data_IF_298217745674
#
_entry.id   IF_298217745674
#
_cell.length_a   1.000
_cell.length_b   1.000
_cell.length_c   1.000
_cell.angle_alpha   90.00
_cell.angle_beta   90.00
_cell.angle_gamma   90.00
#
_symmetry.space_group_name_H-M   'P 1'
#
loop_
_entity.id
_entity.type
_entity.pdbx_description
1 polymer ?
#
# COMPACT_ATOMS: atom_id res chain seq x y z
N UNK A 1 39.68 13.85 9.10
CA UNK A 1 38.45 14.25 9.64
C UNK A 1 37.00 14.30 8.70
N UNK A 2 36.02 13.48 8.18
CA UNK A 2 35.45 14.10 7.75
C UNK A 2 34.52 14.77 8.18
N UNK A 3 33.85 15.74 7.33
CA UNK A 3 32.63 16.57 8.69
C UNK A 3 31.48 16.82 7.52
N UNK A 4 30.08 15.77 7.87
CA UNK A 4 29.06 16.09 7.05
C UNK A 4 28.08 16.66 7.11
N UNK A 5 28.43 17.92 7.61
CA UNK A 5 27.63 19.07 7.39
C UNK A 5 27.96 20.58 6.40
N UNK A 6 28.67 20.57 6.27
CA UNK A 6 28.91 21.48 4.73
C UNK A 6 27.69 21.05 3.71
N UNK A 7 26.85 21.72 3.81
CA UNK A 7 25.32 21.89 3.37
C UNK A 7 26.02 22.19 1.79
N UNK A 8 25.73 21.64 0.63
CA UNK A 8 26.18 22.38 -0.48
C UNK A 8 25.25 23.61 -0.51
N UNK A 9 26.16 24.83 -1.40
CA UNK A 9 25.38 25.97 -1.35
C UNK A 9 23.88 25.51 -2.36
N UNK A 10 22.96 26.41 -2.20
CA UNK A 10 21.78 26.71 -2.79
C UNK A 10 22.18 26.95 -3.90
N UNK A 11 22.87 26.27 -5.21
CA UNK A 11 22.60 27.30 -6.43
C UNK A 11 21.86 28.43 -6.43
N UNK A 12 22.42 29.51 -6.67
CA UNK A 12 21.29 31.00 -7.08
C UNK A 12 20.51 30.33 -7.51
N UNK A 13 19.40 30.43 -7.44
CA UNK A 13 18.20 31.09 -8.34
C UNK A 13 18.83 31.97 -9.28
N UNK A 14 18.79 31.32 -10.35
CA UNK A 14 19.04 32.58 -11.81
C UNK A 14 18.30 33.31 -12.04
N UNK A 15 18.90 35.06 -12.01
CA UNK A 15 18.25 36.32 -11.73
C UNK A 15 17.59 36.42 -13.24
N UNK A 16 16.22 36.53 -13.16
CA UNK A 16 15.54 36.75 -14.61
C UNK A 16 15.83 37.85 -14.96
N UNK A 17 15.73 38.51 -15.78
CA UNK A 17 16.22 39.85 -16.94
C UNK A 17 14.99 40.45 -17.54
N UNK A 18 14.87 41.33 -16.70
CA UNK A 18 13.07 42.09 -17.36
C UNK A 18 13.13 42.43 -19.57
N UNK A 19 12.84 40.79 -19.30
CA UNK A 19 12.53 40.36 -21.32
C UNK A 19 12.52 39.26 -21.39
N UNK A 20 12.77 38.30 -20.47
CA UNK A 20 12.65 36.90 -20.90
C UNK A 20 11.67 36.16 -20.20
N UNK A 21 10.66 37.00 -19.81
CA UNK A 21 9.38 36.34 -19.15
C UNK A 21 8.84 36.15 -20.52
N UNK A 22 8.17 34.59 -20.92
CA UNK A 22 7.58 34.24 -22.21
C UNK A 22 6.06 35.13 -21.69
N UNK A 23 5.22 35.45 -22.74
CA UNK A 23 4.08 35.85 -22.85
C UNK A 23 3.04 35.70 -21.36
N UNK A 24 2.93 36.49 -20.57
CA UNK A 24 2.60 36.79 -19.09
C UNK A 24 1.72 35.37 -19.02
N UNK A 25 0.45 34.97 -19.93
CA UNK A 25 -0.63 34.04 -20.13
C UNK A 25 0.24 32.50 -20.09
N UNK A 26 1.29 32.09 -21.25
CA UNK A 26 2.50 31.11 -21.52
C UNK A 26 2.47 30.68 -19.85
N UNK A 27 3.74 31.82 -19.25
CA UNK A 27 4.60 31.52 -17.97
C UNK A 27 3.31 30.95 -16.82
N UNK A 28 2.14 31.83 -16.96
CA UNK A 28 0.83 31.38 -16.03
C UNK A 28 0.24 30.55 -16.21
N UNK A 29 -0.19 29.71 -17.64
CA UNK A 29 -0.52 28.42 -17.78
C UNK A 29 0.58 27.23 -17.64
N UNK A 30 1.60 27.53 -17.64
CA UNK A 30 2.67 26.92 -17.30
C UNK A 30 2.96 26.42 -15.86
N UNK A 31 3.15 27.44 -14.83
CA UNK A 31 3.15 27.55 -13.60
C UNK A 31 1.51 26.79 -12.95
N UNK A 32 0.26 26.84 -13.68
CA UNK A 32 -0.67 26.56 -13.01
C UNK A 32 -0.67 25.01 -13.77
N UNK A 33 -0.34 24.53 -14.76
CA UNK A 33 -0.08 22.88 -15.35
C UNK A 33 1.08 22.94 -14.21
N UNK A 34 2.08 23.20 -14.03
CA UNK A 34 3.31 22.90 -13.01
C UNK A 34 2.58 22.08 -11.58
N UNK A 35 1.68 23.28 -10.93
CA UNK A 35 1.17 23.29 -10.04
C UNK A 35 0.16 22.07 -9.83
N UNK A 36 -0.67 21.44 -10.85
CA UNK A 36 -1.26 20.88 -10.82
C UNK A 36 -0.94 19.39 -10.93
N UNK A 37 0.40 19.13 -11.58
CA UNK A 37 1.13 17.87 -11.88
C UNK A 37 1.58 18.19 -10.23
N UNK A 38 2.51 18.76 -10.09
CA UNK A 38 2.74 18.47 -8.42
C UNK A 38 1.71 18.43 -7.24
N UNK A 39 0.84 19.13 -7.40
CA UNK A 39 -0.92 18.57 -6.63
C UNK A 39 -0.88 17.38 -7.07
N UNK A 40 -0.95 16.96 -8.19
CA UNK A 40 -1.38 14.93 -8.53
C UNK A 40 -0.61 14.19 -8.59
N UNK A 41 1.05 14.77 -8.54
CA UNK A 41 1.79 14.54 -7.42
C UNK A 41 1.73 14.30 -6.05
N UNK A 42 1.25 15.07 -5.26
CA UNK A 42 1.02 14.69 -4.22
C UNK A 42 0.04 13.74 -3.89
N UNK A 43 -1.06 13.66 -4.36
CA UNK A 43 -2.18 12.80 -4.05
C UNK A 43 -1.74 11.61 -4.58
N UNK A 44 -1.06 11.31 -5.75
CA UNK A 44 -0.32 10.19 -6.38
C UNK A 44 0.89 8.83 -5.38
N UNK A 45 0.66 9.08 -3.90
CA UNK A 45 1.57 8.39 -3.48
C UNK A 45 1.02 7.21 -3.63
N UNK A 46 1.48 6.02 -4.22
CA UNK A 46 0.98 4.65 -3.76
C UNK A 46 0.74 4.09 -2.81
N UNK A 47 -0.31 3.21 -2.47
CA UNK A 47 -0.83 3.21 -0.81
C UNK A 47 0.64 2.84 -0.17
N UNK A 48 0.53 3.25 0.74
CA UNK A 48 1.92 2.96 1.69
C UNK A 48 1.94 1.65 2.63
N UNK A 49 2.05 1.17 2.06
CA UNK A 49 2.41 -0.58 2.98
C UNK A 49 3.64 -1.13 3.23
N UNK A 50 3.25 -1.13 4.56
CA UNK A 50 4.82 -1.23 5.05
C UNK A 50 4.99 -2.41 5.97
N UNK A 51 5.44 -3.54 6.34
CA UNK A 51 5.34 -4.04 7.74
C UNK A 51 5.44 -3.49 8.61
N UNK A 52 5.17 -4.15 10.37
CA UNK A 52 5.30 -3.62 11.53
C UNK A 52 5.20 -4.72 12.54
N UNK A 53 6.15 -4.59 13.19
CA UNK A 53 6.69 -5.27 14.62
C UNK A 53 4.87 -5.75 15.02
N UNK A 54 4.88 -6.93 16.05
CA UNK A 54 3.59 -7.66 16.46
C UNK A 54 2.98 -6.41 17.40
N UNK A 55 3.85 -5.36 18.50
CA UNK A 55 3.70 -4.68 19.60
C UNK A 55 2.73 -3.41 18.64
N UNK A 56 3.03 -3.19 17.36
CA UNK A 56 2.06 -2.59 17.34
C UNK A 56 0.47 -2.71 17.01
N UNK A 57 0.43 -3.69 17.22
CA UNK A 57 -0.47 -4.08 17.50
C UNK A 57 -1.74 -4.18 17.95
N UNK A 58 -0.88 -3.67 19.73
CA UNK A 58 -1.04 -3.61 20.73
C UNK A 58 -2.63 -2.32 21.01
N UNK A 59 -3.67 -2.19 21.41
CA UNK A 59 -4.54 -1.55 21.45
C UNK A 59 -5.64 -1.69 20.02
N UNK A 60 -5.41 -2.39 18.78
CA UNK A 60 -6.26 -2.69 17.73
C UNK A 60 -7.19 -3.48 18.60
N UNK A 61 -8.43 -4.22 17.44
CA UNK A 61 -9.65 -4.82 18.03
C UNK A 61 -9.95 -5.57 16.65
N UNK A 62 -10.58 -6.47 16.59
CA UNK A 62 -11.41 -7.03 15.44
C UNK A 62 -12.35 -6.43 14.79
N UNK A 63 -11.77 -6.40 13.72
CA UNK A 63 -12.58 -5.70 12.75
C UNK A 63 -13.44 -6.38 11.85
N UNK A 64 -13.45 -7.92 11.86
CA UNK A 64 -13.83 -8.71 10.99
C UNK A 64 -12.85 -10.04 10.72
N UNK A 65 -13.80 -10.46 8.69
CA UNK A 65 -13.60 -11.60 8.82
C UNK A 65 -13.47 -11.45 6.88
N UNK A 66 -12.39 -12.15 6.48
CA UNK A 66 -12.04 -12.19 4.92
C UNK A 66 -11.70 -13.41 4.37
N UNK A 67 -12.02 -13.33 3.16
CA UNK A 67 -11.94 -15.29 2.80
C UNK A 67 -11.06 -15.33 1.49
N UNK A 68 -9.46 -15.84 1.91
CA UNK A 68 -8.66 -15.68 1.06
C UNK A 68 -7.60 -16.77 1.47
N UNK A 69 -6.84 -17.51 0.90
CA UNK A 69 -5.61 -18.29 1.20
C UNK A 69 -4.47 -17.95 1.70
N UNK A 70 -3.95 -18.89 2.47
CA UNK A 70 -2.74 -18.62 2.64
C UNK A 70 -1.68 -18.06 1.33
N UNK A 71 -1.86 -18.40 0.61
CA UNK A 71 -1.12 -17.85 -0.70
C UNK A 71 -1.40 -17.03 -1.22
N UNK A 72 -2.32 -16.39 -1.40
CA UNK A 72 -2.92 -15.00 -1.66
C UNK A 72 -2.04 -13.87 -0.86
N UNK A 73 -2.42 -14.02 0.71
CA UNK A 73 -1.94 -13.43 1.65
C UNK A 73 -0.59 -13.18 1.65
N UNK A 74 0.49 -14.76 1.01
CA UNK A 74 1.98 -14.27 1.51
C UNK A 74 2.18 -13.42 0.11
N UNK A 75 1.33 -13.32 -0.94
CA UNK A 75 1.52 -12.73 -2.39
C UNK A 75 1.46 -11.44 -2.18
N UNK A 76 0.56 -11.03 -1.43
CA UNK A 76 -0.05 -9.85 -1.34
C UNK A 76 1.06 -9.06 0.10
N UNK A 77 0.81 -9.52 1.16
CA UNK A 77 1.39 -8.80 2.47
C UNK A 77 2.70 -9.64 3.07
N UNK A 78 3.31 -10.52 2.17
CA UNK A 78 4.77 -11.33 2.33
C UNK A 78 4.67 -11.99 3.81
N UNK A 79 5.82 -12.13 4.39
CA UNK A 79 6.04 -13.60 5.56
C UNK A 79 5.31 -13.05 6.48
N UNK A 80 4.69 -13.75 7.15
CA UNK A 80 4.14 -13.36 8.16
C UNK A 80 5.17 -13.37 9.64
N UNK A 81 4.41 -12.69 10.57
CA UNK A 81 5.24 -12.15 11.35
C UNK A 81 5.23 -13.45 12.47
N UNK A 82 4.38 -14.63 12.63
CA UNK A 82 4.51 -15.28 13.36
C UNK A 82 3.33 -16.15 14.79
N UNK A 83 3.09 -16.73 15.26
CA UNK A 83 2.13 -17.36 16.33
C UNK A 83 1.91 -16.75 17.31
N UNK A 84 0.78 -16.94 18.34
CA UNK A 84 0.76 -16.33 19.54
C UNK A 84 1.41 -17.12 20.42
N UNK A 85 1.57 -16.78 21.53
CA UNK A 85 2.55 -17.70 22.72
C UNK A 85 1.63 -18.62 23.39
N UNK A 86 -0.21 -18.33 23.30
CA UNK A 86 -1.23 -19.21 23.56
C UNK A 86 -1.54 -20.30 22.58
N UNK A 87 -0.68 -20.18 21.68
CA UNK A 87 -1.25 -20.89 20.61
C UNK A 87 -2.38 -20.96 19.29
N UNK A 88 -3.34 -19.60 19.77
CA UNK A 88 -4.64 -19.68 19.55
C UNK A 88 -4.41 -19.14 18.03
N UNK A 89 -3.74 -18.43 18.17
CA UNK A 89 -2.68 -17.77 16.35
C UNK A 89 -1.51 -18.50 16.08
N UNK A 90 -1.67 -19.13 14.81
CA UNK A 90 -0.35 -19.80 14.39
C UNK A 90 0.52 -18.92 13.43
N UNK A 91 -0.41 -18.03 12.31
CA UNK A 91 0.48 -17.08 11.97
C UNK A 91 -0.72 -15.81 11.59
N UNK A 92 0.46 -14.88 11.73
CA UNK A 92 -0.18 -13.47 11.94
C UNK A 92 1.07 -12.75 11.21
N UNK A 93 -0.15 -11.57 10.51
CA UNK A 93 0.73 -10.21 9.92
C UNK A 93 0.16 -9.01 10.83
N UNK A 94 0.96 -8.35 10.74
CA UNK A 94 1.04 -6.83 11.15
C UNK A 94 1.53 -5.90 9.84
N UNK A 95 0.83 -4.98 9.84
CA UNK A 95 1.32 -3.66 8.61
C UNK A 95 0.76 -2.54 9.27
N UNK A 96 1.43 -1.67 7.98
CA UNK A 96 0.61 -0.46 8.21
C UNK A 96 -0.17 -0.14 6.98
N UNK A 97 -1.29 0.31 6.85
CA UNK A 97 -1.61 0.72 5.38
C UNK A 97 -2.05 2.18 5.18
N UNK A 98 -1.61 3.13 5.05
CA UNK A 98 -2.83 4.38 4.43
C UNK A 98 -2.66 5.58 5.83
N UNK A 99 -1.98 4.73 7.54
CA UNK A 99 -2.04 5.78 8.45
C UNK A 99 -2.58 4.51 9.38
N UNK A 100 -3.09 3.21 9.00
CA UNK A 100 -3.80 2.57 9.71
C UNK A 100 -3.35 1.00 10.12
N UNK A 101 -3.14 0.61 11.20
CA UNK A 101 -2.40 -0.40 11.71
C UNK A 101 -3.74 -1.55 11.45
N UNK A 102 -3.03 -2.45 10.72
CA UNK A 102 -3.94 -3.64 10.66
C UNK A 102 -3.02 -4.87 10.68
N UNK A 103 -4.18 -5.68 11.08
CA UNK A 103 -3.69 -7.01 11.34
C UNK A 103 -4.49 -7.95 10.71
N UNK A 104 -3.98 -9.48 10.12
CA UNK A 104 -4.75 -10.69 9.59
C UNK A 104 -3.71 -11.77 9.75
N UNK A 105 -4.42 -12.76 10.69
CA UNK A 105 -4.80 -13.48 11.33
C UNK A 105 -5.42 -15.03 11.70
N UNK A 106 -4.71 -16.31 11.53
CA UNK A 106 -5.75 -17.42 11.71
C UNK A 106 -6.31 -17.44 13.06
N UNK A 107 -7.73 -17.64 13.53
CA UNK A 107 -7.83 -17.77 14.62
C UNK A 107 -8.33 -19.06 15.16
N UNK A 108 -7.76 -19.71 16.09
CA UNK A 108 -8.06 -20.83 16.63
C UNK A 108 -8.42 -22.52 15.46
N UNK A 109 -7.65 -21.88 14.37
CA UNK A 109 -8.19 -22.85 13.62
C UNK A 109 -7.23 -24.86 13.87
N UNK A 110 -6.77 -25.03 14.91
CA UNK A 110 -6.14 -26.06 15.73
C UNK A 110 -5.38 -26.70 14.50
N UNK A 111 -5.34 -27.95 14.38
CA UNK A 111 -4.39 -28.39 13.37
C UNK A 111 -4.49 -28.81 11.99
N UNK A 112 -5.56 -27.74 11.71
CA UNK A 112 -5.76 -27.54 10.12
C UNK A 112 -4.81 -26.71 9.27
N UNK A 113 -4.20 -27.41 7.89
CA UNK A 113 -2.75 -26.97 7.46
C UNK A 113 -3.63 -25.51 6.58
N UNK A 114 -2.61 -24.74 6.81
CA UNK A 114 -2.51 -23.59 6.52
C UNK A 114 -2.91 -23.06 5.18
N UNK A 115 -2.59 -23.93 4.25
CA UNK A 115 -3.34 -23.90 2.89
C UNK A 115 -5.05 -24.24 2.52
N UNK A 116 -5.27 -25.21 3.77
CA UNK A 116 -6.79 -25.16 3.61
C UNK A 116 -7.61 -24.08 4.62
N UNK A 117 -7.46 -23.03 5.08
CA UNK A 117 -7.51 -22.30 6.08
C UNK A 117 -8.57 -20.77 4.66
N UNK A 118 -9.50 -20.81 4.82
CA UNK A 118 -10.49 -19.97 3.78
C UNK A 118 -10.52 -18.45 4.66
N UNK A 119 -10.93 -18.74 5.80
CA UNK A 119 -11.48 -17.58 6.65
C UNK A 119 -10.38 -16.98 7.71
N UNK A 120 -10.62 -15.81 7.19
CA UNK A 120 -9.11 -15.24 8.33
C UNK A 120 -9.53 -13.94 8.87
N UNK A 121 -8.92 -13.74 10.35
CA UNK A 121 -9.61 -12.87 10.81
C UNK A 121 -8.62 -11.56 10.69
N UNK A 122 -9.14 -10.16 10.86
CA UNK A 122 -8.97 -8.94 10.83
C UNK A 122 -8.76 -8.07 11.94
N UNK A 123 -8.07 -7.92 11.95
CA UNK A 123 -7.97 -6.71 13.37
C UNK A 123 -7.34 -5.55 12.89
N UNK A 124 -7.62 -4.22 13.47
CA UNK A 124 -6.87 -3.22 13.06
C UNK A 124 -7.63 -1.77 13.91
N UNK A 125 -6.38 -0.89 14.05
CA UNK A 125 -6.74 0.48 14.61
C UNK A 125 -8.42 1.05 14.12
N UNK A 126 -8.71 0.96 13.10
CA UNK A 126 -10.03 1.41 12.41
C UNK A 126 -11.18 0.37 11.61
N UNK A 127 -12.51 0.90 11.53
CA UNK A 127 -13.35 -0.24 10.62
C UNK A 127 -12.80 0.08 9.28
N UNK A 128 -11.90 0.84 8.80
CA UNK A 128 -11.51 0.90 7.60
C UNK A 128 -10.62 -0.46 7.09
N UNK A 129 -9.59 -1.21 8.69
CA UNK A 129 -8.76 -1.83 8.14
C UNK A 129 -9.32 -3.35 7.55
N UNK A 130 -10.52 -3.25 7.09
CA UNK A 130 -10.94 -4.66 6.60
C UNK A 130 -11.00 -4.08 5.11
N UNK A 131 -11.51 -2.75 5.09
CA UNK A 131 -11.67 -2.13 3.81
C UNK A 131 -10.20 -2.23 2.24
N UNK A 132 -9.45 -1.85 3.56
CA UNK A 132 -8.09 -1.57 2.57
C UNK A 132 -7.40 -3.29 2.65
N UNK A 133 -7.42 -4.05 3.27
CA UNK A 133 -7.21 -5.34 3.19
C UNK A 133 -7.67 -6.18 1.85
N UNK A 134 -8.84 -6.10 1.45
CA UNK A 134 -10.20 -6.35 1.10
C UNK A 134 -9.46 -5.91 -0.07
N UNK A 135 -9.29 -4.88 -0.36
CA UNK A 135 -9.12 -3.88 -1.60
C UNK A 135 -7.24 -4.41 -2.37
N UNK A 136 -6.54 -4.50 -1.25
CA UNK A 136 -5.16 -4.99 -1.60
C UNK A 136 -5.10 -6.53 -2.05
N UNK A 137 -6.45 -7.51 -1.87
CA UNK A 137 -6.43 -9.04 -2.22
C UNK A 137 -6.72 -8.91 -3.85
N UNK A 138 -7.96 -7.88 -3.79
CA UNK A 138 -8.50 -7.81 -5.04
C UNK A 138 -7.83 -7.36 -6.13
N UNK A 139 -6.87 -6.46 -5.85
CA UNK A 139 -6.20 -5.51 -6.41
C UNK A 139 -4.77 -6.65 -7.02
N UNK A 140 -4.48 -7.07 -5.61
CA UNK A 140 -3.74 -8.49 -6.63
C UNK A 140 -4.29 -9.93 -7.36
N UNK A 141 -5.72 -10.00 -6.74
CA UNK A 141 -6.31 -10.89 -8.23
C UNK A 141 -6.85 -10.41 -9.29
N UNK A 142 -7.06 -9.14 -9.67
CA UNK A 142 -7.04 -8.30 -10.60
C UNK A 142 -5.46 -8.75 -11.58
N UNK A 143 -4.48 -8.09 -10.92
CA UNK A 143 -3.43 -8.10 -11.73
C UNK A 143 -2.84 -9.63 -11.91
N UNK A 144 -3.09 -10.75 -11.30
CA UNK A 144 -3.29 -12.11 -11.72
C UNK A 144 -3.89 -12.41 -12.40
N UNK A 145 -5.02 -12.08 -12.71
CA UNK A 145 -5.68 -12.12 -13.53
C UNK A 145 -6.97 -13.47 -14.05
N UNK A 146 -8.39 -12.02 -13.68
CA UNK A 146 -9.10 -13.23 -14.17
C UNK A 146 -9.28 -13.17 -15.84
N UNK A 147 -9.49 -14.48 -16.12
CA UNK A 147 -9.85 -14.86 -17.71
C UNK A 147 -10.83 -13.65 -18.61
N UNK A 148 -10.01 -12.86 -19.56
CA UNK A 148 -10.96 -12.19 -19.94
C UNK A 148 -12.24 -12.95 -20.67
N UNK A 149 -13.40 -13.06 -20.08
CA UNK A 149 -14.84 -13.77 -20.59
C UNK A 149 -15.23 -12.56 -21.80
N UNK A 150 -14.41 -13.14 -23.20
CA UNK A 150 -15.39 -12.49 -24.54
C UNK A 150 -14.59 -11.29 -25.00
N UNK A 151 -14.40 -11.81 -26.39
CA UNK A 151 -14.28 -10.16 -27.29
C UNK A 151 -12.94 -10.09 -28.31
N UNK A 152 -12.88 -11.00 -29.11
CA UNK A 152 -12.53 -10.56 -30.36
C UNK A 152 -10.81 -10.59 -30.31
N UNK A 153 -9.90 -11.73 -30.15
CA UNK A 153 -8.74 -11.49 -31.29
C UNK A 153 -9.08 -11.61 -32.20
N UNK A 154 -9.38 -10.37 -33.76
CA UNK A 154 -9.20 -10.52 -35.03
C UNK A 154 -7.65 -11.44 -35.33
N UNK A 155 -7.97 -11.92 -36.38
CA UNK A 155 -6.81 -12.54 -37.22
C UNK A 155 -6.26 -11.69 -37.69
N UNK A 156 -5.03 -11.37 -37.26
CA UNK A 156 -4.13 -10.41 -38.33
C UNK A 156 -3.92 -10.69 -39.94
N UNK A 157 -3.84 -10.18 -40.46
CA UNK A 157 -3.97 -10.54 -42.42
C UNK A 157 -2.35 -11.09 -42.75
#
# INVERSE_FOLDING_TARGET
MWNPFKRNLIEKARTIEKGDIPDTEAAIRFAMRENHKNDMACFREEATMFPLPREAANGTCGQGTIETTYKELKAVFGQPTGGSADGKVRKSWCFHIDGIVCTIYDWKTGRTALSRIRHWSVGGSSPLSIKLIRLAILEYRIKEGWPHVGGCRAPCP
#
